data_IF_673880396891
#
_entry.id   IF_673880396891
#
_cell.length_a   1.000
_cell.length_b   1.000
_cell.length_c   1.000
_cell.angle_alpha   90.00
_cell.angle_beta   90.00
_cell.angle_gamma   90.00
#
_symmetry.space_group_name_H-M   'P 1'
#
loop_
_entity.id
_entity.type
_entity.pdbx_description
1 polymer ?
#
# COMPACT_ATOMS: atom_id res chain seq x y z
N UNK A 1 -6.12 12.02 -8.15
CA UNK A 1 -5.18 11.37 -7.58
C UNK A 1 -4.16 12.37 -8.07
N UNK A 2 -3.25 13.61 -7.35
CA UNK A 2 -2.43 13.94 -8.18
C UNK A 2 -0.84 13.16 -7.26
N UNK A 3 -0.48 12.81 -8.61
CA UNK A 3 0.95 12.68 -8.32
C UNK A 3 1.75 12.51 -7.61
N UNK A 4 1.73 13.61 -7.25
CA UNK A 4 3.20 14.66 -6.30
C UNK A 4 3.12 13.85 -5.07
N UNK A 5 2.03 13.51 -4.18
CA UNK A 5 1.75 13.12 -3.01
C UNK A 5 2.30 11.86 -2.80
N UNK A 6 2.09 11.34 -3.60
CA UNK A 6 2.50 9.84 -3.39
C UNK A 6 4.15 9.65 -3.15
N UNK A 7 4.89 10.20 -4.36
CA UNK A 7 5.97 10.24 -4.53
C UNK A 7 6.82 10.68 -3.89
N UNK A 8 6.46 12.20 -2.95
CA UNK A 8 6.75 12.12 -1.61
C UNK A 8 7.24 11.20 -0.59
N UNK A 9 6.26 10.62 -0.66
CA UNK A 9 5.91 9.44 0.86
C UNK A 9 6.95 8.24 0.38
N UNK A 10 6.94 7.93 -0.88
CA UNK A 10 7.89 6.99 -1.56
C UNK A 10 9.24 7.41 -1.57
N UNK A 11 9.41 8.92 -1.60
CA UNK A 11 11.45 9.20 -1.03
C UNK A 11 11.29 9.17 0.43
N UNK A 12 10.41 9.56 0.92
CA UNK A 12 10.79 9.78 2.43
C UNK A 12 11.14 8.02 3.12
N UNK A 13 10.40 7.47 2.20
CA UNK A 13 10.38 6.17 3.09
C UNK A 13 11.92 5.36 2.49
N UNK A 14 12.23 5.49 1.00
CA UNK A 14 13.68 4.94 0.22
C UNK A 14 14.84 5.83 1.29
N UNK A 15 14.90 6.96 1.71
CA UNK A 15 16.04 7.37 2.24
C UNK A 15 15.97 7.03 4.04
N UNK A 16 14.71 6.91 4.64
CA UNK A 16 14.60 5.86 6.23
C UNK A 16 14.85 4.02 6.12
N UNK A 17 14.37 3.65 4.81
CA UNK A 17 14.74 2.40 4.93
C UNK A 17 15.36 1.57 3.55
N UNK A 18 15.67 2.64 2.78
CA UNK A 18 16.88 1.88 1.56
C UNK A 18 15.83 1.64 0.52
N UNK A 19 14.85 0.63 0.76
CA UNK A 19 13.78 -0.36 0.01
C UNK A 19 12.75 0.22 -0.42
N UNK A 20 12.12 1.22 0.25
CA UNK A 20 11.06 0.99 0.76
C UNK A 20 10.17 1.89 -0.76
N UNK A 21 9.11 1.63 -1.96
CA UNK A 21 8.73 2.48 -2.76
C UNK A 21 7.48 2.31 -2.44
N UNK A 22 6.42 3.62 -3.27
CA UNK A 22 4.53 3.45 -3.23
C UNK A 22 4.39 2.29 -3.42
N UNK A 23 4.02 1.17 -2.48
CA UNK A 23 3.45 -0.05 -2.82
C UNK A 23 1.93 0.44 -3.26
N UNK A 24 1.20 -0.26 -4.16
CA UNK A 24 -0.06 -0.42 -5.00
C UNK A 24 -0.94 -1.30 -4.29
N UNK A 25 -2.32 -1.20 -4.41
CA UNK A 25 -2.90 -1.98 -3.59
C UNK A 25 -3.11 -3.49 -4.78
N UNK A 26 -2.25 -3.77 -5.65
CA UNK A 26 -1.73 -5.13 -7.03
C UNK A 26 -0.56 -5.76 -5.81
N UNK A 27 0.22 -5.21 -5.51
CA UNK A 27 1.01 -5.54 -4.78
C UNK A 27 1.11 -6.12 -3.17
N UNK A 28 0.03 -4.97 -2.55
CA UNK A 28 -0.40 -6.13 -1.32
C UNK A 28 -1.13 -7.02 -1.42
N UNK A 29 -2.24 -7.33 -3.04
CA UNK A 29 -3.20 -8.71 -3.38
C UNK A 29 -2.10 -9.66 -3.37
N UNK A 30 -0.86 -9.64 -3.96
CA UNK A 30 0.22 -9.99 -4.24
C UNK A 30 0.67 -11.35 -3.34
N UNK A 31 1.50 -10.24 -2.46
CA UNK A 31 2.05 -10.71 -1.09
C UNK A 31 0.93 -11.59 -0.38
N UNK A 32 -0.34 -10.77 0.41
CA UNK A 32 -1.36 -11.29 1.18
C UNK A 32 -1.71 -13.05 0.32
N UNK A 33 -1.86 -13.04 -0.65
CA UNK A 33 -2.20 -14.16 -1.70
C UNK A 33 -0.83 -15.36 -1.01
N UNK A 34 0.33 -14.87 -1.18
CA UNK A 34 1.12 -16.04 -1.18
C UNK A 34 1.20 -16.36 0.40
N UNK A 35 1.04 -15.28 1.31
CA UNK A 35 0.65 -15.84 2.65
C UNK A 35 -0.33 -16.86 2.56
N UNK A 36 -1.46 -16.39 1.86
CA UNK A 36 -2.53 -18.26 1.64
C UNK A 36 -3.70 -16.83 1.75
N UNK A 37 -3.92 -15.85 2.38
CA UNK A 37 -5.18 -15.32 2.17
C UNK A 37 -5.76 -15.54 0.86
N UNK A 38 -6.96 -15.22 1.34
CA UNK A 38 -8.06 -15.33 -0.14
C UNK A 38 -9.01 -13.87 -0.55
N UNK A 39 -9.52 -13.04 0.56
CA UNK A 39 -10.57 -12.17 0.73
C UNK A 39 -9.75 -10.79 0.87
N UNK A 40 -9.81 -9.91 0.34
CA UNK A 40 -9.22 -8.55 0.19
C UNK A 40 -10.11 -7.23 0.44
N UNK A 41 -9.89 -6.55 1.18
CA UNK A 41 -11.01 -4.92 1.17
C UNK A 41 -9.83 -3.96 1.26
N UNK A 42 -10.55 -2.85 0.49
CA UNK A 42 -9.47 -1.69 0.24
C UNK A 42 -10.81 -0.52 1.03
N UNK A 43 -10.22 -0.42 1.87
CA UNK A 43 -11.46 1.08 2.58
C UNK A 43 -10.76 2.28 2.36
N UNK A 44 -11.65 3.48 1.67
CA UNK A 44 -11.49 4.63 1.79
C UNK A 44 -11.59 5.30 3.14
N UNK A 45 -10.24 5.71 3.65
CA UNK A 45 -10.32 6.36 5.04
C UNK A 45 -10.92 8.27 4.48
N UNK A 46 -10.48 9.20 5.96
CA UNK A 46 -10.50 10.24 5.93
C UNK A 46 -9.39 11.19 5.13
N UNK A 47 -9.12 11.93 3.88
CA UNK A 47 -8.12 12.17 3.05
C UNK A 47 -7.37 11.57 2.11
N UNK A 48 -6.59 11.52 1.77
CA UNK A 48 -5.90 10.83 0.71
C UNK A 48 -5.62 9.27 0.94
N UNK A 49 -5.92 8.78 2.27
CA UNK A 49 -5.39 7.80 2.78
C UNK A 49 -6.43 6.26 2.50
N UNK A 50 -6.10 5.29 2.61
CA UNK A 50 -6.56 3.87 2.64
C UNK A 50 -6.47 2.71 3.49
N UNK A 51 -7.38 2.25 4.11
CA UNK A 51 -6.53 0.65 4.63
C UNK A 51 -6.83 -0.29 3.56
N UNK A 52 -5.67 -1.04 3.85
CA UNK A 52 -5.82 -2.75 3.11
C UNK A 52 -5.91 -3.56 4.03
N UNK A 53 -7.41 -4.50 4.13
CA UNK A 53 -7.41 -5.51 5.02
C UNK A 53 -7.19 -6.62 3.91
N UNK A 54 -6.70 -8.12 4.86
CA UNK A 54 -6.68 -9.19 4.38
C UNK A 54 -7.67 -10.28 5.47
N UNK A 55 -8.72 -11.07 4.86
CA UNK A 55 -9.49 -11.70 5.89
C UNK A 55 -8.51 -13.58 6.25
N UNK A 56 -8.43 -13.91 7.12
CA UNK A 56 -7.85 -15.43 7.02
C UNK A 56 -9.65 -16.27 6.97
#
# INVERSE_FOLDING_TARGET
MNKSVGLLMSLNMLIEFGDAFDYTGADFRAWCGEAGFKRFEFIHLAGPTSAAVAYR
#
